data_IF_774804836258
#
_entry.id   IF_774804836258
#
_cell.length_a   1.000
_cell.length_b   1.000
_cell.length_c   1.000
_cell.angle_alpha   90.00
_cell.angle_beta   90.00
_cell.angle_gamma   90.00
#
_symmetry.space_group_name_H-M   'P 1'
#
loop_
_entity.id
_entity.type
_entity.pdbx_description
1 polymer ?
#
# COMPACT_ATOMS: atom_id res chain seq x y z
N UNK A 1 8.82 -11.49 -26.56
CA UNK A 1 7.74 -11.12 -25.83
C UNK A 1 7.35 -9.80 -25.87
N UNK A 2 6.08 -10.07 -26.44
CA UNK A 2 5.92 -8.58 -27.10
C UNK A 2 5.21 -7.42 -26.33
N UNK A 3 5.90 -6.57 -25.85
CA UNK A 3 5.02 -5.08 -25.40
C UNK A 3 3.10 -5.28 -25.73
N UNK A 4 2.69 -5.18 -25.13
CA UNK A 4 1.12 -5.22 -25.05
C UNK A 4 1.34 -3.55 -25.63
N UNK A 5 0.87 -3.36 -26.72
CA UNK A 5 0.15 -2.35 -27.41
C UNK A 5 -1.36 -2.09 -26.93
N UNK A 6 -1.07 -1.13 -25.74
CA UNK A 6 -2.53 -0.66 -25.44
C UNK A 6 -2.81 0.56 -25.85
N UNK A 7 -3.40 0.50 -27.16
CA UNK A 7 -3.95 1.06 -28.25
C UNK A 7 -5.13 1.69 -27.22
N UNK A 8 -5.20 2.75 -26.94
CA UNK A 8 -6.47 2.90 -25.75
C UNK A 8 -6.34 3.61 -24.21
N UNK A 9 -5.15 3.75 -23.99
CA UNK A 9 -4.75 4.36 -22.60
C UNK A 9 -3.58 5.72 -23.14
N UNK A 10 -3.85 6.86 -22.18
CA UNK A 10 -3.68 8.10 -22.16
C UNK A 10 -2.26 8.67 -21.29
N UNK A 11 -1.56 7.02 -21.60
CA UNK A 11 0.06 6.98 -21.31
C UNK A 11 0.65 5.74 -22.06
N UNK A 12 1.61 6.05 -22.29
CA UNK A 12 2.78 4.90 -22.46
C UNK A 12 3.23 4.01 -21.27
N UNK A 13 3.38 3.25 -20.58
CA UNK A 13 3.50 2.62 -19.35
C UNK A 13 5.16 2.12 -20.06
N UNK A 14 6.47 1.96 -19.92
CA UNK A 14 7.81 1.76 -20.41
C UNK A 14 8.23 1.10 -18.93
N UNK A 15 9.33 -0.03 -19.39
CA UNK A 15 10.22 -0.61 -18.15
C UNK A 15 11.07 0.04 -17.44
N UNK A 16 11.18 -0.43 -16.75
CA UNK A 16 12.91 0.64 -15.99
C UNK A 16 14.13 0.19 -16.92
N UNK A 17 14.42 -1.19 -17.95
CA UNK A 17 15.63 -0.91 -18.65
C UNK A 17 14.74 -0.21 -19.71
N UNK A 18 13.78 0.15 -20.38
CA UNK A 18 13.48 0.72 -21.38
C UNK A 18 13.79 2.38 -20.73
N UNK A 19 13.49 2.54 -19.74
CA UNK A 19 13.60 4.44 -18.99
C UNK A 19 14.81 4.18 -19.44
N UNK A 20 16.24 3.50 -19.05
CA UNK A 20 17.65 3.93 -19.82
C UNK A 20 18.32 4.84 -20.82
N UNK A 21 17.12 4.73 -21.58
CA UNK A 21 17.03 5.10 -22.90
C UNK A 21 17.22 6.61 -23.26
N UNK A 22 16.12 7.76 -21.84
CA UNK A 22 16.14 8.75 -21.66
C UNK A 22 17.52 9.60 -21.07
N UNK A 23 17.56 10.69 -21.36
CA UNK A 23 18.95 11.32 -20.99
C UNK A 23 18.52 12.35 -19.44
N UNK A 24 18.20 11.32 -17.97
CA UNK A 24 17.46 12.31 -17.11
C UNK A 24 18.33 13.54 -16.87
N UNK A 25 19.40 13.54 -16.85
CA UNK A 25 20.03 14.58 -16.33
C UNK A 25 20.06 16.01 -16.77
N UNK A 26 19.48 15.50 -18.23
CA UNK A 26 19.50 17.20 -18.74
C UNK A 26 18.03 17.13 -18.89
N UNK A 27 16.92 16.60 -18.16
CA UNK A 27 15.56 17.07 -18.40
C UNK A 27 15.14 18.03 -17.32
N UNK A 28 13.97 18.90 -17.57
CA UNK A 28 13.82 19.77 -16.46
C UNK A 28 12.80 19.05 -15.52
N UNK A 29 13.01 19.49 -14.44
CA UNK A 29 11.62 19.10 -13.55
C UNK A 29 10.26 19.75 -13.50
N UNK A 30 9.12 18.95 -13.48
CA UNK A 30 8.44 19.70 -13.34
C UNK A 30 7.91 19.74 -11.82
N UNK A 31 7.59 18.43 -11.35
CA UNK A 31 6.63 18.29 -10.16
C UNK A 31 6.72 16.73 -9.88
N UNK A 32 7.24 16.83 -8.53
CA UNK A 32 7.02 15.63 -7.27
C UNK A 32 5.28 16.08 -6.35
N UNK A 33 4.74 15.00 -6.76
CA UNK A 33 3.92 14.83 -6.22
C UNK A 33 3.32 14.05 -4.83
N UNK A 34 3.12 14.16 -3.88
CA UNK A 34 3.24 13.81 -2.56
C UNK A 34 1.62 12.87 -2.57
N UNK A 35 0.90 13.02 -4.24
CA UNK A 35 -0.13 12.10 -4.24
C UNK A 35 -0.07 10.55 -4.74
N UNK A 36 1.31 10.75 -5.34
CA UNK A 36 1.63 9.18 -6.05
C UNK A 36 2.96 8.90 -5.47
N UNK A 37 3.70 9.87 -4.90
CA UNK A 37 5.25 9.75 -4.62
C UNK A 37 5.67 9.88 -6.17
N UNK A 38 5.13 10.15 -7.42
CA UNK A 38 6.11 10.20 -8.63
C UNK A 38 6.60 11.79 -8.53
N UNK A 39 7.80 11.35 -9.66
CA UNK A 39 8.65 12.85 -9.90
C UNK A 39 8.28 12.70 -11.56
N UNK A 40 7.97 13.71 -12.33
CA UNK A 40 7.70 14.40 -13.53
C UNK A 40 8.40 15.18 -13.53
N UNK A 41 9.47 14.83 -15.13
CA UNK A 41 10.19 15.75 -15.99
C UNK A 41 9.68 15.67 -17.35
N UNK A 42 10.09 17.35 -17.88
CA UNK A 42 10.24 17.15 -19.23
C UNK A 42 10.94 16.63 -19.85
N UNK A 43 10.03 15.56 -21.01
CA UNK A 43 10.96 15.02 -22.55
C UNK A 43 10.61 16.07 -23.43
N UNK A 44 9.28 17.27 -23.52
CA UNK A 44 9.55 18.11 -24.70
C UNK A 44 8.60 18.67 -23.71
N UNK A 45 8.18 19.99 -24.35
CA UNK A 45 7.09 21.14 -24.05
C UNK A 45 5.71 20.70 -23.82
N UNK A 46 5.10 19.52 -24.62
CA UNK A 46 3.80 18.92 -23.87
C UNK A 46 3.96 17.47 -23.59
N UNK A 47 5.43 16.91 -22.79
CA UNK A 47 5.31 15.35 -22.85
C UNK A 47 6.11 15.01 -21.34
N UNK A 48 5.95 14.50 -20.46
CA UNK A 48 6.45 14.30 -19.18
C UNK A 48 6.74 12.69 -19.41
N UNK A 49 7.68 12.68 -18.41
CA UNK A 49 8.35 11.96 -18.62
C UNK A 49 8.07 11.16 -16.48
N UNK A 50 7.27 10.69 -16.09
CA UNK A 50 6.62 10.46 -15.23
C UNK A 50 7.69 8.93 -14.10
N UNK A 51 8.53 9.15 -13.25
CA UNK A 51 9.04 7.77 -12.67
C UNK A 51 8.34 8.17 -11.39
N UNK A 52 8.07 6.51 -10.74
CA UNK A 52 7.32 6.30 -9.46
C UNK A 52 8.90 6.33 -8.67
N UNK A 53 8.36 6.65 -7.61
CA UNK A 53 8.89 6.37 -6.12
C UNK A 53 8.79 5.20 -6.04
N UNK A 54 9.74 4.04 -6.62
CA UNK A 54 9.69 2.21 -6.59
C UNK A 54 10.55 2.25 -7.14
N UNK A 55 11.88 1.56 -6.38
CA UNK A 55 13.14 1.28 -7.68
C UNK A 55 12.89 0.23 -7.89
N UNK A 56 13.20 0.23 -9.58
CA UNK A 56 13.36 -0.21 -10.58
C UNK A 56 11.65 -0.52 -11.05
N UNK A 57 10.69 0.67 -10.54
CA UNK A 57 9.02 0.76 -11.17
C UNK A 57 9.41 1.04 -12.50
N UNK A 58 8.15 0.71 -13.04
CA UNK A 58 7.84 1.42 -14.64
C UNK A 58 7.63 2.76 -14.43
N UNK A 59 8.19 3.44 -15.54
CA UNK A 59 7.78 4.90 -16.17
C UNK A 59 6.55 5.22 -17.03
N UNK A 60 6.43 6.21 -16.79
CA UNK A 60 5.28 6.88 -17.49
C UNK A 60 5.71 7.45 -18.86
N UNK A 61 4.92 7.51 -19.79
CA UNK A 61 5.68 8.66 -20.86
C UNK A 61 4.02 9.89 -21.27
N UNK A 62 3.77 10.55 -20.80
CA UNK A 62 2.06 11.15 -20.63
C UNK A 62 2.45 12.43 -21.47
N UNK A 63 1.11 12.72 -21.54
CA UNK A 63 0.96 14.46 -21.84
C UNK A 63 0.94 15.11 -20.79
N UNK A 64 1.67 16.61 -20.60
CA UNK A 64 1.24 17.59 -19.41
C UNK A 64 0.20 17.19 -19.28
N UNK A 65 -0.84 17.47 -19.90
CA UNK A 65 -2.75 18.15 -19.96
C UNK A 65 -3.10 17.07 -19.32
N UNK A 66 -2.58 15.67 -19.57
CA UNK A 66 -3.38 14.40 -19.21
C UNK A 66 -2.97 13.98 -17.73
N UNK A 67 -1.32 14.46 -17.57
CA UNK A 67 -1.05 13.97 -16.27
C UNK A 67 -1.42 15.13 -15.07
N UNK A 68 -1.60 16.45 -15.41
CA UNK A 68 -2.07 17.14 -14.14
C UNK A 68 -3.57 17.10 -14.20
N UNK A 69 -4.63 16.42 -15.42
CA UNK A 69 -6.05 15.92 -15.34
C UNK A 69 -5.66 14.90 -14.14
N UNK A 70 -4.84 14.28 -14.05
CA UNK A 70 -4.47 12.69 -13.26
C UNK A 70 -4.65 12.91 -11.44
N UNK A 71 -3.54 14.23 -11.64
CA UNK A 71 -3.20 14.44 -10.25
C UNK A 71 -4.24 15.18 -9.38
N UNK A 72 -4.95 16.00 -10.53
CA UNK A 72 -6.26 16.86 -9.84
C UNK A 72 -7.41 15.19 -9.71
N UNK A 73 -8.06 14.31 -10.29
CA UNK A 73 -8.76 13.94 -10.23
C UNK A 73 -8.28 12.35 -9.16
N UNK A 74 -6.86 12.15 -8.93
CA UNK A 74 -6.64 11.50 -7.74
C UNK A 74 -6.51 9.89 -8.51
N UNK A 75 -6.38 9.63 -10.18
CA UNK A 75 -6.56 8.88 -11.05
C UNK A 75 -5.50 8.23 -11.37
N UNK A 76 -4.12 8.22 -10.63
CA UNK A 76 -2.87 7.66 -10.99
C UNK A 76 -2.69 6.11 -11.98
N UNK A 77 -2.72 5.64 -12.71
CA UNK A 77 -2.73 4.23 -13.04
C UNK A 77 -1.95 3.19 -12.30
N UNK A 78 -2.73 1.71 -12.05
CA UNK A 78 -2.70 0.92 -11.26
C UNK A 78 -1.41 0.37 -12.54
N UNK A 79 -0.26 0.14 -12.07
CA UNK A 79 1.10 -0.49 -12.52
C UNK A 79 1.26 -1.97 -12.03
N UNK A 80 2.16 -2.71 -12.18
CA UNK A 80 2.00 -3.96 -12.31
C UNK A 80 3.00 -4.59 -10.31
N UNK A 81 4.14 -3.05 -10.80
CA UNK A 81 4.79 -3.02 -9.30
C UNK A 81 3.90 -2.09 -8.26
N UNK A 82 3.29 -1.34 -8.20
CA UNK A 82 2.36 -0.27 -7.40
C UNK A 82 0.93 -0.88 -6.93
N UNK A 83 0.53 -2.31 -7.48
CA UNK A 83 -0.57 -3.48 -7.14
C UNK A 83 -0.27 -3.59 -5.78
N UNK A 84 -0.20 -2.85 -4.97
CA UNK A 84 -0.05 -3.55 -3.35
C UNK A 84 -1.94 -3.05 -2.58
N UNK A 85 -1.90 -4.20 -2.11
CA UNK A 85 -3.16 -3.83 -1.08
C UNK A 85 -3.32 -2.68 -0.29
N UNK A 86 -2.24 -1.62 -0.39
CA UNK A 86 -2.29 -0.24 -0.08
C UNK A 86 -2.62 0.38 -1.42
N UNK A 87 -2.59 0.44 -1.94
CA UNK A 87 -2.96 1.61 -3.37
C UNK A 87 -3.92 0.91 -3.49
N UNK A 88 -4.49 -0.11 -3.48
CA UNK A 88 -6.44 -0.14 -3.49
C UNK A 88 -7.27 0.42 -2.81
N UNK A 89 -6.67 1.01 -1.39
CA UNK A 89 -7.43 1.89 -0.38
C UNK A 89 -6.40 3.44 -0.77
N UNK A 90 -5.58 3.80 -1.55
CA UNK A 90 -5.34 5.10 -1.30
C UNK A 90 -5.83 6.19 -1.62
N UNK A 91 -6.91 6.48 -2.20
CA UNK A 91 -7.92 7.35 -2.18
C UNK A 91 -8.68 7.42 -0.63
N UNK A 92 -9.13 6.41 0.06
CA UNK A 92 -9.85 6.55 0.89
C UNK A 92 -9.14 6.76 2.19
N UNK A 93 -7.96 6.20 1.90
CA UNK A 93 -6.41 6.55 3.11
C UNK A 93 -6.11 7.77 2.98
N UNK A 94 -6.16 8.65 1.67
CA UNK A 94 -5.59 9.89 1.40
C UNK A 94 -6.81 11.11 2.00
N UNK A 95 -8.22 10.62 1.91
CA UNK A 95 -9.32 11.51 2.21
C UNK A 95 -9.92 11.39 3.56
N UNK A 96 -10.01 10.23 4.06
CA UNK A 96 -10.54 9.75 5.30
C UNK A 96 -9.59 8.95 6.26
N UNK A 97 -8.54 8.83 5.90
CA UNK A 97 -7.66 8.37 6.86
C UNK A 97 -7.26 6.53 7.04
N UNK A 98 -6.62 6.16 7.97
CA UNK A 98 -6.59 4.57 8.64
C UNK A 98 -7.30 4.59 10.07
N UNK A 99 -8.51 4.37 9.81
CA UNK A 99 -9.20 4.51 11.20
C UNK A 99 -10.39 3.41 10.85
N UNK A 100 -10.89 3.08 12.14
CA UNK A 100 -11.61 1.75 12.42
C UNK A 100 -12.72 1.93 11.52
N UNK A 101 -13.38 2.84 11.51
CA UNK A 101 -14.88 3.07 10.67
C UNK A 101 -14.13 2.46 9.21
N UNK A 102 -13.18 3.40 8.38
CA UNK A 102 -12.73 3.00 7.39
C UNK A 102 -12.36 1.46 7.01
N UNK A 103 -11.68 0.89 7.87
CA UNK A 103 -11.68 -0.46 7.90
C UNK A 103 -13.05 -1.63 8.16
N UNK A 104 -13.33 -1.38 8.99
CA UNK A 104 -14.99 -1.95 9.30
C UNK A 104 -15.98 -1.28 7.53
N UNK A 105 -16.25 -0.25 6.61
CA UNK A 105 -16.63 -0.06 5.42
C UNK A 105 -15.93 -1.37 4.54
N UNK A 106 -14.34 -1.59 4.78
CA UNK A 106 -13.69 -2.57 3.49
C UNK A 106 -14.20 -3.73 3.97
N UNK A 107 -14.08 -4.14 5.40
CA UNK A 107 -14.25 -5.81 5.62
C UNK A 107 -15.92 -5.56 5.23
N UNK A 108 -16.71 -4.70 5.06
CA UNK A 108 -18.02 -4.98 4.97
C UNK A 108 -18.54 -5.12 3.20
N UNK A 109 -17.78 -4.61 2.47
CA UNK A 109 -17.36 -4.43 0.97
C UNK A 109 -16.87 -5.95 0.38
N UNK A 110 -16.28 -6.48 1.36
CA UNK A 110 -16.02 -8.12 1.23
C UNK A 110 -16.77 -9.03 1.74
N UNK A 111 -17.94 -8.81 2.45
CA UNK A 111 -19.31 -9.95 3.08
C UNK A 111 -18.69 -9.79 4.42
N UNK A 112 -17.57 -9.14 5.22
CA UNK A 112 -17.59 -9.34 6.73
C UNK A 112 -18.24 -8.35 7.49
N UNK A 113 -19.35 -8.37 8.17
CA UNK A 113 -19.58 -7.93 9.25
C UNK A 113 -18.84 -7.94 10.76
N UNK A 114 -17.87 -7.04 10.71
CA UNK A 114 -17.25 -6.95 12.42
C UNK A 114 -17.63 -7.20 13.19
N UNK A 115 -17.38 -7.77 14.14
CA UNK A 115 -17.66 -8.06 15.60
C UNK A 115 -15.90 -7.94 16.45
N UNK A 116 -15.89 -7.87 17.17
CA UNK A 116 -14.63 -7.40 17.66
C UNK A 116 -14.14 -8.87 18.40
N UNK A 117 -15.15 -9.75 19.14
CA UNK A 117 -14.61 -10.88 19.63
C UNK A 117 -14.73 -12.26 19.06
N UNK A 118 -15.07 -12.02 17.80
CA UNK A 118 -14.97 -13.21 16.93
C UNK A 118 -13.95 -12.99 15.59
N UNK A 119 -13.68 -11.91 15.35
CA UNK A 119 -12.90 -11.14 14.39
C UNK A 119 -11.84 -12.05 13.92
N UNK A 120 -11.13 -12.46 14.37
CA UNK A 120 -9.90 -13.86 14.18
C UNK A 120 -10.68 -14.65 13.32
N UNK A 121 -11.75 -15.56 13.88
CA UNK A 121 -12.15 -16.56 13.94
C UNK A 121 -13.17 -16.14 12.44
N UNK A 122 -13.52 -15.33 11.97
CA UNK A 122 -14.78 -14.67 10.98
C UNK A 122 -13.56 -14.48 9.98
N UNK A 123 -12.80 -13.41 9.95
CA UNK A 123 -11.86 -13.13 8.91
C UNK A 123 -11.14 -14.43 8.51
N UNK A 124 -10.99 -15.81 8.88
CA UNK A 124 -10.42 -16.90 8.36
C UNK A 124 -11.43 -18.12 8.05
N UNK A 125 -12.78 -17.94 8.18
CA UNK A 125 -13.56 -18.29 7.27
C UNK A 125 -14.07 -17.39 6.30
N UNK A 126 -13.86 -16.08 5.94
CA UNK A 126 -14.32 -15.36 4.92
C UNK A 126 -12.93 -15.41 3.73
N UNK A 127 -11.19 -15.43 4.41
CA UNK A 127 -10.63 -15.85 3.45
C UNK A 127 -10.59 -17.27 2.79
N UNK A 128 -11.00 -18.07 2.82
CA UNK A 128 -11.31 -19.04 2.56
C UNK A 128 -12.42 -19.18 1.43
N UNK A 129 -13.07 -18.26 1.44
CA UNK A 129 -14.25 -17.98 0.36
C UNK A 129 -14.04 -16.92 -0.62
N UNK A 130 -13.16 -16.48 -0.04
CA UNK A 130 -12.45 -15.01 -1.46
C UNK A 130 -11.82 -15.47 -2.29
N UNK A 131 -11.98 -14.93 -3.68
CA UNK A 131 -11.41 -15.14 -4.96
C UNK A 131 -9.56 -14.23 -4.31
N UNK A 132 -8.69 -14.99 -5.24
CA UNK A 132 -7.46 -14.38 -4.85
C UNK A 132 -7.40 -12.57 -4.57
N UNK A 133 -8.57 -12.17 -5.73
CA UNK A 133 -8.18 -10.61 -5.61
C UNK A 133 -8.67 -9.98 -4.53
N UNK A 134 -10.12 -10.29 -4.21
CA UNK A 134 -11.07 -10.49 -2.81
C UNK A 134 -9.58 -10.39 -1.41
N UNK A 135 -8.61 -11.40 -1.63
CA UNK A 135 -7.69 -11.26 -0.44
C UNK A 135 -7.09 -10.50 -0.62
N UNK A 136 -6.47 -9.56 -1.16
CA UNK A 136 -5.77 -8.43 -1.40
C UNK A 136 -6.47 -7.13 -0.59
N UNK A 137 -8.05 -6.85 -0.67
CA UNK A 137 -8.97 -6.36 0.42
C UNK A 137 -8.59 -6.52 1.50
N UNK A 138 -8.37 -7.76 2.31
CA UNK A 138 -8.70 -8.22 3.32
C UNK A 138 -7.20 -7.84 4.05
N UNK A 139 -6.58 -7.85 3.48
CA UNK A 139 -4.92 -7.46 4.16
C UNK A 139 -4.93 -6.24 5.20
N UNK A 140 -5.42 -4.88 4.60
CA UNK A 140 -5.55 -3.57 5.16
C UNK A 140 -6.36 -3.59 6.50
N UNK A 141 -7.43 -4.41 6.20
CA UNK A 141 -8.26 -4.32 7.74
C UNK A 141 -7.79 -5.09 8.43
N UNK A 142 -6.83 -6.74 8.24
CA UNK A 142 -6.63 -7.55 8.92
C UNK A 142 -5.29 -7.41 9.80
N UNK A 143 -4.44 -6.09 8.97
CA UNK A 143 -3.60 -5.36 9.21
C UNK A 143 -3.90 -4.23 10.23
N UNK A 144 -5.30 -3.68 10.28
CA UNK A 144 -5.51 -2.45 11.31
C UNK A 144 -5.90 -3.39 12.55
N UNK A 145 -6.61 -4.20 12.23
CA UNK A 145 -7.36 -4.80 13.53
C UNK A 145 -6.36 -5.87 14.38
N UNK A 146 -5.22 -6.27 13.59
CA UNK A 146 -4.40 -7.43 14.46
C UNK A 146 -3.59 -5.92 14.88
N UNK A 147 -3.27 -5.24 14.21
CA UNK A 147 -2.42 -4.04 14.80
C UNK A 147 -2.83 -3.09 16.06
N UNK A 148 -4.04 -3.34 16.11
CA UNK A 148 -5.16 -2.38 17.45
C UNK A 148 -5.11 -3.53 18.54
N UNK A 149 -5.04 -4.66 18.37
CA UNK A 149 -4.73 -5.40 19.63
C UNK A 149 -3.34 -5.58 19.95
N UNK A 150 -2.51 -5.37 18.94
CA UNK A 150 -1.05 -5.15 19.33
C UNK A 150 -0.63 -3.96 20.21
N UNK A 151 -1.49 -3.28 19.65
CA UNK A 151 -1.38 -1.71 20.31
C UNK A 151 -1.56 -1.49 21.78
N UNK A 152 -2.29 -2.31 22.19
CA UNK A 152 -2.99 -2.82 23.92
C UNK A 152 -1.73 -2.67 24.58
N UNK A 153 -0.42 -2.91 24.10
CA UNK A 153 0.62 -3.17 24.77
C UNK A 153 1.56 -2.18 24.55
N UNK A 154 1.45 -1.00 24.28
CA UNK A 154 1.96 0.24 23.86
C UNK A 154 0.62 1.11 23.70
N UNK A 155 0.43 1.68 25.04
CA UNK A 155 -1.07 2.09 24.59
C UNK A 155 -1.16 3.78 24.43
N UNK A 156 -0.07 4.72 24.46
CA UNK A 156 0.52 6.21 24.30
C UNK A 156 0.99 6.16 22.73
N UNK A 157 1.11 4.94 21.74
CA UNK A 157 1.60 5.57 20.63
C UNK A 157 0.46 5.82 19.82
N UNK A 158 0.99 6.64 18.77
CA UNK A 158 0.03 6.78 17.79
C UNK A 158 0.22 5.73 16.58
N UNK A 159 -1.05 5.86 15.52
CA UNK A 159 -0.71 4.98 14.31
C UNK A 159 -0.05 6.38 13.58
N UNK A 160 1.42 5.99 12.49
CA UNK A 160 1.65 7.37 11.77
C UNK A 160 1.42 6.05 10.70
N UNK A 161 0.93 6.81 9.39
CA UNK A 161 0.45 6.01 8.24
C UNK A 161 0.98 6.91 6.78
N UNK A 162 2.52 6.78 6.79
CA UNK A 162 3.07 7.77 5.60
C UNK A 162 2.20 7.58 4.06
N UNK A 163 1.73 8.26 3.35
CA UNK A 163 0.87 8.67 2.37
C UNK A 163 1.91 8.57 0.75
N UNK A 164 2.52 8.86 1.47
CA UNK A 164 4.24 9.23 0.59
C UNK A 164 4.26 7.92 -0.21
N UNK A 165 4.25 6.87 0.74
CA UNK A 165 5.10 5.27 -0.26
C UNK A 165 3.58 4.88 -0.30
N UNK A 166 3.08 4.76 -0.92
CA UNK A 166 1.46 3.77 -0.60
C UNK A 166 2.03 2.42 -2.10
N UNK A 167 2.68 3.34 -2.83
CA UNK A 167 3.18 2.40 -4.06
C UNK A 167 4.32 1.75 -3.68
N UNK A 168 5.28 1.59 -2.42
CA UNK A 168 6.22 0.60 -2.16
C UNK A 168 5.04 -0.52 -1.75
N UNK A 169 6.01 -2.04 -2.00
CA UNK A 169 5.14 -3.08 -1.52
C UNK A 169 5.45 -3.54 -0.02
N UNK A 170 5.92 -2.12 0.66
CA UNK A 170 6.38 -2.74 2.21
C UNK A 170 5.82 -0.71 3.19
N UNK A 171 4.78 0.06 2.13
CA UNK A 171 3.91 0.95 3.05
C UNK A 171 3.13 0.32 4.33
N UNK A 172 3.88 -0.34 5.37
CA UNK A 172 2.95 -0.27 6.41
C UNK A 172 3.05 0.64 7.36
N UNK A 173 1.82 1.07 7.82
CA UNK A 173 1.24 1.79 9.09
C UNK A 173 2.34 1.30 10.40
N UNK A 174 2.87 2.17 10.91
CA UNK A 174 3.34 2.13 11.90
C UNK A 174 3.24 3.01 13.02
N UNK A 175 3.40 2.30 14.72
CA UNK A 175 2.97 2.88 15.78
C UNK A 175 3.93 4.18 15.89
N UNK A 176 4.16 5.24 16.41
CA UNK A 176 4.82 6.17 16.53
C UNK A 176 4.77 6.84 18.03
N UNK A 177 5.68 7.19 19.07
CA UNK A 177 5.88 7.25 20.16
C UNK A 177 7.21 8.19 20.43
N UNK A 178 6.94 9.53 20.90
CA UNK A 178 8.08 10.28 21.14
C UNK A 178 9.44 10.30 20.22
N UNK A 179 10.13 9.27 20.22
CA UNK A 179 11.35 9.34 19.75
C UNK A 179 11.55 7.62 18.55
N UNK A 180 10.35 7.22 19.13
CA UNK A 180 10.59 5.53 18.79
C UNK A 180 9.45 5.44 17.75
N UNK A 181 9.59 4.32 16.86
CA UNK A 181 8.66 3.98 16.17
C UNK A 181 8.40 2.31 16.18
N UNK A 182 7.44 1.96 16.11
CA UNK A 182 7.30 0.86 16.10
C UNK A 182 6.53 -0.07 14.30
N UNK A 183 7.47 -0.78 14.19
CA UNK A 183 7.15 -1.19 12.36
C UNK A 183 6.13 -2.95 12.60
N UNK A 184 5.51 -2.69 12.00
CA UNK A 184 4.61 -3.67 11.82
C UNK A 184 5.05 -4.64 10.63
N UNK A 185 6.15 -4.65 9.90
CA UNK A 185 6.84 -5.38 9.31
C UNK A 185 6.39 -6.80 9.05
N UNK A 186 6.38 -7.47 10.27
CA UNK A 186 6.37 -9.14 10.47
C UNK A 186 5.10 -9.30 10.38
N UNK A 187 4.27 -8.23 10.66
CA UNK A 187 2.79 -8.65 10.37
C UNK A 187 2.40 -8.72 9.05
N UNK A 188 2.88 -7.80 8.62
CA UNK A 188 2.58 -7.32 6.90
C UNK A 188 2.94 -8.39 6.31
N UNK A 189 4.75 -8.96 6.39
CA UNK A 189 4.84 -10.16 5.88
C UNK A 189 3.84 -11.31 5.92
N UNK A 190 3.52 -11.96 7.61
CA UNK A 190 2.76 -12.55 7.84
C UNK A 190 1.40 -12.95 7.21
N UNK A 191 0.49 -11.65 6.96
CA UNK A 191 -0.22 -11.45 6.24
C UNK A 191 -0.25 -11.50 4.66
N UNK A 192 0.33 -11.80 4.57
CA UNK A 192 1.07 -11.51 2.67
C UNK A 192 0.94 -12.94 2.90
N UNK A 193 1.87 -13.26 3.45
CA UNK A 193 2.05 -15.32 3.34
C UNK A 193 0.36 -16.34 3.20
N UNK A 194 -0.10 -15.38 4.46
CA UNK A 194 -0.94 -16.06 4.53
C UNK A 194 -2.25 -15.82 3.14
N UNK A 195 -2.69 -14.70 3.12
CA UNK A 195 -3.91 -14.22 2.06
C UNK A 195 -3.04 -13.87 0.87
N UNK A 196 -1.93 -14.18 0.40
CA UNK A 196 -1.41 -13.84 -1.15
C UNK A 196 -0.30 -15.27 -1.82
N UNK A 197 0.20 -15.35 -0.38
CA UNK A 197 0.80 -16.74 -1.37
C UNK A 197 -0.22 -18.17 -0.71
N UNK A 198 -0.95 -17.86 0.37
CA UNK A 198 -1.47 -19.14 0.76
C UNK A 198 -1.15 -19.78 1.79
N UNK A 199 0.01 -19.28 2.80
CA UNK A 199 0.42 -20.30 3.49
C UNK A 199 -0.60 -21.08 4.81
N UNK A 200 -0.34 -21.78 5.35
CA UNK A 200 -1.38 -22.11 6.11
C UNK A 200 -1.16 -22.07 7.46
N UNK A 201 -1.68 -20.80 8.05
CA UNK A 201 -0.92 -20.03 9.14
C UNK A 201 -2.31 -19.17 9.39
N UNK A 202 -3.12 -19.47 10.70
CA UNK A 202 -4.23 -18.62 11.33
C UNK A 202 -4.17 -17.21 11.92
N UNK A 203 -5.04 -16.50 11.47
CA UNK A 203 -5.11 -14.80 12.10
C UNK A 203 -4.66 -15.00 13.82
N UNK A 204 -5.02 -15.65 14.43
CA UNK A 204 -4.51 -15.82 15.69
C UNK A 204 -3.72 -16.40 16.14
N UNK A 205 -2.90 -16.95 15.22
CA UNK A 205 -1.29 -17.38 14.88
C UNK A 205 -0.43 -16.46 14.67
N UNK A 206 -0.78 -15.59 13.65
CA UNK A 206 -0.36 -14.16 13.42
C UNK A 206 0.06 -13.42 14.38
N UNK A 207 -1.00 -13.14 14.92
CA UNK A 207 -0.97 -12.16 16.43
C UNK A 207 -0.42 -12.84 17.30
N UNK A 208 -0.64 -13.86 17.71
CA UNK A 208 -0.01 -14.78 19.20
C UNK A 208 2.46 -14.77 18.57
N UNK A 209 2.31 -14.69 17.39
CA UNK A 209 3.63 -14.82 16.99
C UNK A 209 4.27 -12.99 17.35
N UNK A 210 3.77 -12.15 16.48
CA UNK A 210 4.32 -11.10 16.50
C UNK A 210 4.31 -10.41 17.58
N UNK A 211 2.77 -10.72 18.63
CA UNK A 211 2.72 -10.56 19.76
C UNK A 211 3.93 -10.92 20.97
N UNK A 212 4.42 -12.31 20.67
CA UNK A 212 5.37 -13.08 21.48
C UNK A 212 6.46 -12.31 20.99
N UNK A 213 7.14 -11.42 20.17
CA UNK A 213 7.91 -10.80 19.55
C UNK A 213 7.97 -9.60 20.07
N UNK A 214 7.31 -9.00 20.20
CA UNK A 214 7.24 -7.56 21.10
C UNK A 214 7.20 -7.57 22.63
N UNK A 215 6.35 -8.52 22.98
CA UNK A 215 6.83 -9.10 24.63
C UNK A 215 8.32 -9.38 24.95
N UNK A 216 9.07 -10.18 24.14
CA UNK A 216 10.64 -10.38 23.89
C UNK A 216 11.48 -8.78 24.32
N UNK A 217 10.86 -7.82 23.19
CA UNK A 217 11.51 -6.57 22.96
C UNK A 217 11.01 -5.47 23.85
N UNK A 218 10.31 -6.29 25.32
CA UNK A 218 9.16 -4.75 25.92
C UNK A 218 10.34 -3.50 25.99
N UNK A 219 11.35 -3.72 26.56
CA UNK A 219 12.42 -2.79 26.61
C UNK A 219 12.22 -1.42 25.99
N UNK A 220 11.63 -1.76 24.39
CA UNK A 220 11.40 -0.51 23.04
C UNK A 220 10.55 0.06 23.70
N UNK A 221 9.56 -0.69 24.69
CA UNK A 221 8.14 0.38 25.13
C UNK A 221 8.25 1.01 26.50
N UNK A 222 9.22 0.81 27.58
CA UNK A 222 9.05 1.18 28.26
C UNK A 222 10.08 2.27 27.98
#
# INVERSE_FOLDING_TARGET
MGAQNNTGQDYKAITFEESKKYDFRNMKDHEYSDYNGATSLYVDDNTLFVFPNIDRGSCLIISKEKYEQMLKNNSYPVLPENNTPYFLYKDLMNKEGFTKENMIRILKDIGLDYNEETFYSDAEKLAKTLSKEDKKKLLVPALYFIGEDLHKLCQDAEWSFNKRWYFHPFTEPILFYEDRSYSFYDLNILLEEKLLKGKNITFNKIYKRVEGYYLKKKWMFD
#
